data_IF_284801244914
#
_entry.id   IF_284801244914
#
_cell.length_a   1.000
_cell.length_b   1.000
_cell.length_c   1.000
_cell.angle_alpha   90.00
_cell.angle_beta   90.00
_cell.angle_gamma   90.00
#
_symmetry.space_group_name_H-M   'P 1'
#
loop_
_entity.id
_entity.type
_entity.pdbx_description
1 polymer ?
#
# COMPACT_ATOMS: atom_id res chain seq x y z
N UNK A 1 -15.90 -11.46 2.76
CA UNK A 1 -15.57 -10.57 2.96
C UNK A 1 -16.46 -10.43 5.05
N UNK A 2 -15.46 -10.57 5.71
CA UNK A 2 -15.74 -10.15 7.20
C UNK A 2 -17.27 -9.25 6.96
N UNK A 3 -18.05 -9.31 7.74
CA UNK A 3 -19.15 -8.35 7.82
C UNK A 3 -18.64 -8.00 9.48
N UNK A 4 -19.37 -7.03 10.34
CA UNK A 4 -19.31 -6.45 11.38
C UNK A 4 -20.14 -7.22 12.66
N UNK A 5 -20.81 -8.41 12.06
CA UNK A 5 -21.15 -9.29 13.46
C UNK A 5 -20.61 -10.55 13.29
N UNK A 6 -19.74 -10.73 12.34
CA UNK A 6 -18.48 -11.65 12.07
C UNK A 6 -17.10 -11.24 13.09
N UNK A 7 -17.20 -9.51 12.59
CA UNK A 7 -15.89 -8.82 13.66
C UNK A 7 -15.91 -8.80 15.05
N UNK A 8 -17.30 -8.56 15.21
CA UNK A 8 -17.76 -8.42 16.75
C UNK A 8 -17.81 -9.76 17.73
N UNK A 9 -17.85 -11.10 16.97
CA UNK A 9 -17.27 -12.50 17.45
C UNK A 9 -16.39 -12.83 17.59
N UNK A 10 -15.66 -12.27 16.84
CA UNK A 10 -14.01 -12.61 16.79
C UNK A 10 -13.23 -11.78 17.70
N UNK A 11 -13.79 -10.17 17.76
CA UNK A 11 -13.29 -9.17 19.05
C UNK A 11 -13.81 -10.44 20.99
N UNK A 12 -15.19 -10.91 20.75
CA UNK A 12 -15.54 -11.33 21.89
C UNK A 12 -14.97 -12.58 22.33
N UNK A 13 -14.79 -13.55 21.26
CA UNK A 13 -13.39 -14.53 21.39
C UNK A 13 -12.17 -14.38 21.59
N UNK A 14 -11.66 -12.96 21.56
CA UNK A 14 -10.61 -12.97 21.56
C UNK A 14 -9.87 -11.54 22.28
N UNK A 15 -10.63 -11.41 23.15
CA UNK A 15 -10.80 -10.26 23.98
C UNK A 15 -9.71 -9.49 25.18
N UNK A 16 -9.07 -10.44 24.90
CA UNK A 16 -7.65 -10.74 25.70
C UNK A 16 -6.42 -10.15 24.38
N UNK A 17 -6.34 -10.58 23.15
CA UNK A 17 -5.78 -10.59 22.34
C UNK A 17 -5.56 -9.43 21.74
N UNK A 18 -6.84 -8.43 22.00
CA UNK A 18 -7.38 -6.80 21.30
C UNK A 18 -6.70 -5.94 22.37
N UNK A 19 -6.43 -6.26 23.39
CA UNK A 19 -5.09 -5.56 24.58
C UNK A 19 -4.05 -5.74 24.38
N UNK A 20 -3.37 -7.17 23.26
CA UNK A 20 -2.18 -7.28 23.03
C UNK A 20 -1.45 -5.94 22.43
N UNK A 21 -0.65 -5.45 23.00
CA UNK A 21 0.87 -4.47 22.15
C UNK A 21 1.56 -5.28 21.48
N UNK A 22 1.29 -4.43 20.20
CA UNK A 22 2.48 -4.81 19.33
C UNK A 22 3.89 -3.93 19.53
N UNK A 23 4.88 -4.75 19.44
CA UNK A 23 6.34 -4.27 18.95
C UNK A 23 5.88 -2.78 17.96
N UNK A 24 6.42 -1.58 18.52
CA UNK A 24 6.74 -0.34 17.70
C UNK A 24 7.58 -0.36 16.86
N UNK A 25 7.86 0.50 15.87
CA UNK A 25 9.03 0.33 14.83
C UNK A 25 9.05 1.70 14.16
N UNK A 26 10.25 1.62 13.46
CA UNK A 26 10.22 2.67 12.52
C UNK A 26 10.47 2.34 11.05
N UNK A 27 9.86 3.15 10.39
CA UNK A 27 9.92 2.86 8.55
C UNK A 27 10.46 4.18 7.87
N UNK A 28 11.45 3.80 7.19
CA UNK A 28 12.07 4.73 6.77
C UNK A 28 12.72 6.26 7.63
N UNK A 29 12.88 5.74 8.46
CA UNK A 29 13.37 7.01 10.10
C UNK A 29 11.95 7.75 10.95
N UNK A 30 10.75 7.64 10.24
CA UNK A 30 9.29 7.39 10.98
C UNK A 30 8.99 6.67 12.20
N UNK A 31 8.66 7.03 13.00
CA UNK A 31 8.12 5.82 14.06
C UNK A 31 6.82 5.83 14.08
N UNK A 32 6.00 4.53 14.51
CA UNK A 32 4.73 4.43 14.12
C UNK A 32 4.10 3.60 15.43
N UNK A 33 3.48 4.36 16.34
CA UNK A 33 3.07 4.10 17.28
C UNK A 33 1.18 3.44 17.45
N UNK A 34 1.71 2.70 17.11
CA UNK A 34 0.41 1.51 16.43
C UNK A 34 -0.40 1.25 18.07
N UNK A 35 -0.28 1.38 19.17
CA UNK A 35 -0.80 1.14 20.62
C UNK A 35 -1.42 2.41 20.79
N UNK A 36 -1.23 3.51 20.14
CA UNK A 36 -2.50 5.29 20.67
C UNK A 36 -2.93 5.30 19.20
N UNK A 37 -1.92 5.32 17.88
CA UNK A 37 -2.46 5.59 16.92
C UNK A 37 -3.06 4.92 15.50
N UNK A 38 -4.02 4.32 15.22
CA UNK A 38 -4.23 3.54 13.54
C UNK A 38 -3.24 4.28 12.33
N UNK A 39 -2.21 3.69 11.81
CA UNK A 39 -1.44 4.26 10.85
C UNK A 39 -2.77 3.55 9.77
N UNK A 40 -3.02 4.80 8.60
CA UNK A 40 -3.70 4.45 7.44
C UNK A 40 -2.82 4.22 6.14
N UNK A 41 -3.17 2.92 5.46
CA UNK A 41 -2.20 3.27 3.85
C UNK A 41 -3.08 2.83 2.83
N UNK A 42 -2.88 4.47 1.90
CA UNK A 42 -3.89 4.72 1.21
C UNK A 42 -2.85 4.05 -0.07
N UNK A 43 -4.43 2.76 -1.07
CA UNK A 43 -3.86 2.02 -2.16
C UNK A 43 -3.71 2.76 -3.21
N UNK A 44 -3.05 2.70 -4.22
CA UNK A 44 -2.94 3.18 -5.51
C UNK A 44 -2.56 1.57 -5.98
N UNK A 45 -3.00 1.80 -7.48
CA UNK A 45 -3.34 0.17 -8.01
C UNK A 45 -3.22 0.53 -9.77
N UNK A 46 -1.59 0.24 -10.19
CA UNK A 46 -1.43 0.59 -11.75
C UNK A 46 -2.07 0.14 -12.65
N UNK A 47 -2.48 -1.25 -12.33
CA UNK A 47 -3.25 -2.31 -13.19
C UNK A 47 -4.79 -2.18 -13.48
N UNK A 48 -4.83 -2.28 -14.53
CA UNK A 48 -6.22 -1.97 -15.16
C UNK A 48 -7.16 -3.32 -14.84
N UNK A 49 -6.43 -4.51 -14.14
CA UNK A 49 -7.45 -5.52 -13.98
C UNK A 49 -7.50 -5.71 -12.45
N UNK A 50 -7.01 -4.50 -11.72
CA UNK A 50 -7.70 -4.06 -10.36
C UNK A 50 -8.93 -4.52 -9.98
N UNK A 51 -9.31 -4.94 -9.33
CA UNK A 51 -10.70 -5.16 -8.43
C UNK A 51 -11.80 -4.36 -8.39
N UNK A 52 -10.55 -3.38 -7.11
CA UNK A 52 -11.11 -2.03 -6.62
C UNK A 52 -10.90 -0.93 -7.63
N UNK A 53 -11.74 -0.59 -8.70
CA UNK A 53 -11.54 0.58 -9.75
C UNK A 53 -11.88 2.37 -9.07
N UNK A 54 -11.62 2.53 -7.95
CA UNK A 54 -11.49 3.92 -7.56
C UNK A 54 -9.78 4.19 -7.34
N UNK A 55 -9.35 2.76 -6.75
CA UNK A 55 -7.85 3.27 -6.52
C UNK A 55 -7.30 3.25 -7.70
N UNK A 56 -7.77 2.73 -9.20
CA UNK A 56 -6.51 2.69 -10.31
C UNK A 56 -6.26 4.10 -11.22
N UNK A 57 -4.95 4.00 -11.19
CA UNK A 57 -4.42 4.90 -11.58
C UNK A 57 -3.51 4.42 -12.47
N UNK A 58 -3.39 4.80 -13.99
CA UNK A 58 -2.92 4.82 -15.37
C UNK A 58 -1.83 5.07 -15.82
N UNK A 59 -1.60 6.31 -15.53
CA UNK A 59 -0.56 7.24 -15.26
C UNK A 59 0.16 7.17 -13.91
N UNK A 60 1.74 7.74 -14.20
CA UNK A 60 2.14 8.02 -12.96
C UNK A 60 1.96 9.36 -12.74
N UNK A 61 1.66 10.24 -13.72
CA UNK A 61 1.20 11.52 -12.85
C UNK A 61 0.14 11.84 -12.02
N UNK A 62 -1.31 10.75 -12.95
CA UNK A 62 -2.65 10.53 -12.20
C UNK A 62 -2.06 10.03 -10.41
N UNK A 63 -1.18 8.99 -11.01
CA UNK A 63 -0.60 7.97 -9.44
C UNK A 63 -0.08 9.07 -8.40
N UNK A 64 0.99 9.55 -8.41
CA UNK A 64 1.21 10.63 -7.71
C UNK A 64 0.75 11.88 -7.42
N UNK A 65 -0.04 12.68 -8.29
CA UNK A 65 -1.46 13.26 -7.59
C UNK A 65 -2.42 12.86 -6.75
N UNK A 66 -2.84 11.36 -6.86
CA UNK A 66 -3.68 10.72 -6.05
C UNK A 66 -2.69 10.41 -4.80
N UNK A 67 -1.65 9.94 -4.65
CA UNK A 67 -1.40 9.73 -3.65
C UNK A 67 -0.63 11.13 -2.38
N UNK A 68 -0.29 12.19 -3.42
CA UNK A 68 -0.60 12.92 -2.49
C UNK A 68 -2.22 13.90 -1.90
N UNK A 69 -3.07 13.51 -2.31
CA UNK A 69 -4.62 13.86 -2.07
C UNK A 69 -4.71 13.06 -0.62
N UNK A 70 -3.96 11.19 -0.95
CA UNK A 70 -4.52 10.70 -0.13
C UNK A 70 -3.35 10.57 1.39
N UNK A 71 -2.54 11.46 0.76
CA UNK A 71 -1.27 11.75 2.40
C UNK A 71 -1.89 12.93 3.08
N UNK A 72 -2.54 13.96 2.10
CA UNK A 72 -3.44 14.96 2.96
C UNK A 72 -4.68 14.64 3.74
N UNK A 73 -5.53 13.12 3.03
CA UNK A 73 -6.68 12.98 3.77
C UNK A 73 -5.99 12.30 4.78
N UNK A 74 -4.92 11.70 5.34
CA UNK A 74 -4.32 11.21 6.74
C UNK A 74 -3.79 9.53 6.36
N UNK A 75 -3.44 9.69 5.17
CA UNK A 75 -2.91 8.05 4.87
C UNK A 75 -1.34 8.54 5.03
N UNK A 76 -0.78 7.50 6.23
CA UNK A 76 0.68 8.05 6.57
C UNK A 76 1.51 7.36 5.60
N UNK A 77 1.23 6.14 4.62
CA UNK A 77 2.08 5.40 3.77
C UNK A 77 1.15 5.10 2.55
N UNK A 78 1.60 5.88 1.35
CA UNK A 78 0.77 4.93 0.17
C UNK A 78 1.72 3.88 -0.67
N UNK A 79 0.73 2.83 -0.74
CA UNK A 79 0.83 1.68 -1.05
C UNK A 79 0.34 1.25 -2.52
N UNK A 80 1.39 1.18 -3.48
CA UNK A 80 1.68 0.75 -4.80
C UNK A 80 1.49 -0.66 -5.22
N UNK A 81 0.61 -0.97 -6.39
CA UNK A 81 0.62 -2.44 -6.71
C UNK A 81 0.77 -2.26 -8.35
N UNK A 82 1.09 -2.76 -8.94
CA UNK A 82 1.52 -3.11 -10.40
C UNK A 82 1.11 -4.22 -10.94
N UNK A 83 0.48 -4.93 -10.29
CA UNK A 83 0.13 -6.74 -10.41
C UNK A 83 -1.44 -6.50 -9.72
N UNK A 84 -2.19 -7.03 -11.01
CA UNK A 84 -3.28 -7.18 -10.31
C UNK A 84 -3.52 -9.27 -9.49
N UNK A 85 -3.96 -9.31 -8.48
CA UNK A 85 -3.71 -10.60 -7.41
C UNK A 85 -4.82 -11.86 -8.16
N UNK A 86 -5.81 -11.07 -8.88
CA UNK A 86 -6.96 -11.91 -9.69
C UNK A 86 -6.24 -12.73 -10.29
N UNK A 87 -6.78 -14.04 -10.09
CA UNK A 87 -6.58 -15.41 -10.76
C UNK A 87 -6.21 -15.83 -11.76
N UNK A 88 -7.65 -14.87 -12.93
CA UNK A 88 -7.48 -14.97 -14.60
C UNK A 88 -6.91 -13.82 -14.63
N UNK A 89 -6.10 -12.70 -14.15
CA UNK A 89 -5.13 -11.72 -14.62
C UNK A 89 -3.64 -12.23 -14.92
N UNK A 90 -3.15 -11.53 -16.35
CA UNK A 90 -2.63 -11.50 -17.15
C UNK A 90 -0.97 -11.52 -15.90
N UNK A 91 -0.06 -12.15 -15.57
CA UNK A 91 0.93 -11.97 -14.68
C UNK A 91 1.83 -11.32 -15.38
N UNK A 92 2.39 -9.57 -14.80
CA UNK A 92 3.39 -8.63 -15.26
C UNK A 92 4.40 -8.85 -15.15
N UNK A 93 5.38 -8.67 -16.41
CA UNK A 93 6.56 -9.07 -16.25
C UNK A 93 7.04 -8.32 -14.95
N UNK A 94 8.56 -8.43 -14.64
CA UNK A 94 9.42 -7.58 -13.71
C UNK A 94 9.45 -5.98 -14.40
N UNK A 95 9.89 -6.03 -15.55
CA UNK A 95 10.01 -4.88 -16.03
C UNK A 95 9.30 -4.39 -17.01
N UNK A 96 7.80 -4.79 -16.72
CA UNK A 96 6.44 -4.32 -16.99
C UNK A 96 5.61 -2.94 -15.57
N UNK A 97 5.93 -4.03 -14.69
CA UNK A 97 5.99 -3.72 -13.07
C UNK A 97 6.87 -2.65 -13.05
N UNK A 98 8.35 -2.81 -13.13
CA UNK A 98 8.99 -1.48 -12.98
C UNK A 98 9.12 -0.13 -14.08
N UNK A 99 8.42 -0.36 -14.71
CA UNK A 99 8.38 1.28 -15.72
C UNK A 99 6.86 1.61 -15.30
N UNK A 100 6.20 1.02 -14.75
CA UNK A 100 4.47 1.17 -13.83
C UNK A 100 5.40 2.23 -12.49
N UNK A 101 6.29 1.10 -11.72
CA UNK A 101 6.32 1.31 -10.45
C UNK A 101 6.99 2.69 -10.40
N UNK A 102 8.49 2.50 -10.86
CA UNK A 102 9.48 3.73 -10.43
C UNK A 102 9.20 5.35 -10.21
N UNK A 103 8.68 5.66 -11.80
CA UNK A 103 8.32 6.90 -11.53
C UNK A 103 7.12 7.38 -11.02
N UNK A 104 6.58 6.91 -10.31
CA UNK A 104 5.50 7.15 -9.24
C UNK A 104 6.24 7.07 -7.97
N UNK A 105 6.90 6.04 -7.40
CA UNK A 105 8.25 6.06 -6.52
C UNK A 105 8.85 7.30 -6.39
N UNK A 106 9.48 7.52 -7.33
CA UNK A 106 10.38 9.12 -7.24
C UNK A 106 9.63 10.09 -7.04
N UNK A 107 7.96 10.11 -7.84
CA UNK A 107 7.53 11.21 -7.68
C UNK A 107 7.15 11.63 -6.06
N UNK A 108 6.53 10.26 -5.53
CA UNK A 108 5.82 10.70 -4.13
C UNK A 108 6.95 10.67 -3.05
N UNK A 109 8.13 10.13 -3.14
CA UNK A 109 9.44 10.49 -2.54
C UNK A 109 9.99 12.15 -2.37
N UNK A 110 10.22 12.19 -3.78
CA UNK A 110 10.26 13.79 -3.87
C UNK A 110 9.01 14.86 -3.17
N UNK A 111 7.87 14.29 -2.97
CA UNK A 111 6.98 14.52 -2.01
C UNK A 111 7.16 14.44 -0.44
N UNK A 112 8.79 13.70 0.03
CA UNK A 112 8.54 13.22 1.17
C UNK A 112 7.36 12.41 1.65
N UNK A 113 6.88 11.87 0.75
CA UNK A 113 5.62 10.58 1.52
C UNK A 113 6.35 9.13 1.14
N UNK A 114 6.05 8.67 2.15
CA UNK A 114 6.06 6.87 2.48
C UNK A 114 5.71 6.09 1.61
N UNK A 115 6.13 5.58 0.57
CA UNK A 115 6.11 4.55 -0.15
C UNK A 115 6.32 2.87 0.10
N UNK A 116 5.31 2.43 0.24
CA UNK A 116 4.83 0.87 0.22
C UNK A 116 4.53 0.02 -1.51
N UNK A 117 5.47 -1.07 -1.61
CA UNK A 117 5.34 -1.41 -2.99
C UNK A 117 4.79 -2.99 -2.80
N UNK A 118 3.25 -3.12 -3.28
CA UNK A 118 2.99 -4.46 -3.50
C UNK A 118 3.95 -5.22 -4.67
N UNK A 119 5.10 -6.06 -4.15
CA UNK A 119 5.37 -7.15 -5.12
C UNK A 119 6.10 -8.88 -4.13
N UNK A 120 6.33 -9.79 -5.06
CA UNK A 120 6.66 -10.77 -4.37
C UNK A 120 8.00 -10.88 -5.27
N UNK A 121 8.12 -9.93 -6.39
CA UNK A 121 9.40 -9.93 -7.20
C UNK A 121 10.58 -9.71 -6.84
N UNK A 122 11.87 -10.38 -6.56
CA UNK A 122 12.79 -9.58 -5.94
C UNK A 122 13.68 -8.66 -7.11
N UNK A 123 13.25 -8.51 -8.38
CA UNK A 123 14.22 -7.53 -8.97
C UNK A 123 13.23 -6.69 -8.94
N UNK A 124 11.80 -6.44 -8.97
CA UNK A 124 10.63 -5.06 -8.68
C UNK A 124 11.45 -4.69 -7.59
N UNK A 125 11.28 -5.55 -6.32
CA UNK A 125 12.16 -4.88 -4.90
C UNK A 125 13.34 -4.46 -4.82
N UNK A 126 14.03 -4.82 -5.46
CA UNK A 126 15.61 -4.01 -5.82
C UNK A 126 14.98 -2.64 -6.60
N UNK A 127 14.50 -2.66 -7.98
CA UNK A 127 14.46 -1.62 -8.42
C UNK A 127 13.39 -0.49 -7.30
N UNK A 128 12.77 -1.16 -6.65
CA UNK A 128 11.64 0.12 -5.61
C UNK A 128 12.87 0.80 -4.86
N UNK A 129 13.82 -0.12 -3.96
CA UNK A 129 14.43 0.52 -3.08
C UNK A 129 15.68 1.50 -3.96
N UNK A 130 15.96 1.64 -4.82
CA UNK A 130 16.85 2.17 -5.67
C UNK A 130 16.06 3.78 -6.09
N UNK A 131 15.00 3.44 -6.05
CA UNK A 131 14.05 4.46 -6.72
C UNK A 131 13.87 5.89 -5.85
#
# INVERSE_FOLDING_TARGET
MLNLEQLADLLEKNRAAAQAQVKEFFIAGREFSFNSQPALMGVINLSPDSWYRESVCLTAEAAVRRGKVLHTQGAAIIDLGAESSLAHAARATDASQNTKLVPVIRGLRAAEILVSVETYQSAVTRASLEA
#
